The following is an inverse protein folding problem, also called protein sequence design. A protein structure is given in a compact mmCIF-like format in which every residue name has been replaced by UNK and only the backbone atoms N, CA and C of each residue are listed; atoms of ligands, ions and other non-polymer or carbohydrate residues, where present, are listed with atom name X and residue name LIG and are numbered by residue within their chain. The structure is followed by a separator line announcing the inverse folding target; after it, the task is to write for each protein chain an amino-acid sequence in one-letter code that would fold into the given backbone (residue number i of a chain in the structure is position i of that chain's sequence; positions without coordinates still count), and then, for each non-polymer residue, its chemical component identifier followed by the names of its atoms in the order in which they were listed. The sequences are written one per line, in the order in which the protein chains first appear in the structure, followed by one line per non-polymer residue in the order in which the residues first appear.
data_IF_546040295336
#
_entry.id   IF_546040295336
#
_cell.length_a   1.000
_cell.length_b   1.000
_cell.length_c   1.000
_cell.angle_alpha   90.00
_cell.angle_beta   90.00
_cell.angle_gamma   90.00
#
_symmetry.space_group_name_H-M   'P 1'
#
loop_
_entity.id
_entity.type
_entity.pdbx_description
1 polymer ?
#
# COMPACT_ATOMS: atom_id res chain seq x y z
N UNK A 1 -28.48 -78.15 33.79
CA UNK A 1 -29.30 -76.50 34.46
C UNK A 1 -28.68 -75.28 34.31
N UNK A 2 -29.19 -74.45 33.41
CA UNK A 2 -29.24 -73.71 32.84
C UNK A 2 -29.70 -72.39 33.84
N UNK A 3 -28.20 -72.01 34.47
CA UNK A 3 -28.87 -70.17 35.38
C UNK A 3 -28.92 -68.83 34.35
N UNK A 4 -30.14 -68.61 33.94
CA UNK A 4 -30.51 -67.39 33.54
C UNK A 4 -30.43 -66.34 34.70
N UNK A 5 -29.37 -65.52 34.45
CA UNK A 5 -29.15 -64.29 35.14
C UNK A 5 -29.87 -63.12 34.84
N UNK A 6 -30.82 -62.42 35.59
CA UNK A 6 -31.65 -61.06 34.79
C UNK A 6 -30.43 -59.99 34.85
N UNK A 7 -30.28 -59.32 34.02
CA UNK A 7 -29.62 -58.26 33.74
C UNK A 7 -30.51 -57.08 34.24
N UNK A 8 -30.20 -56.47 35.53
CA UNK A 8 -30.66 -55.37 35.86
C UNK A 8 -30.69 -54.31 35.35
N UNK A 9 -31.36 -53.61 34.76
CA UNK A 9 -31.25 -52.04 34.39
C UNK A 9 -31.08 -50.86 34.63
N UNK A 10 -30.70 -50.67 35.66
CA UNK A 10 -30.04 -50.56 36.20
C UNK A 10 -28.12 -50.08 36.66
N UNK A 11 -27.98 -51.11 35.55
CA UNK A 11 -26.43 -51.22 35.70
C UNK A 11 -26.15 -50.83 33.64
N UNK A 12 -27.15 -50.95 32.82
CA UNK A 12 -27.61 -50.51 31.25
C UNK A 12 -27.32 -48.80 31.15
N UNK A 13 -27.91 -48.19 32.09
CA UNK A 13 -28.29 -46.85 32.11
C UNK A 13 -27.10 -46.17 32.99
N UNK A 14 -26.36 -46.64 33.66
CA UNK A 14 -25.31 -46.53 34.00
C UNK A 14 -23.67 -46.21 32.88
N UNK A 15 -23.80 -47.49 32.52
CA UNK A 15 -22.77 -47.73 31.67
C UNK A 15 -23.06 -46.50 30.33
N UNK A 16 -24.10 -46.33 29.90
CA UNK A 16 -24.30 -45.77 28.92
C UNK A 16 -24.62 -43.94 28.99
N UNK A 17 -24.64 -43.76 30.75
CA UNK A 17 -23.93 -42.12 30.68
C UNK A 17 -22.83 -42.13 31.10
N UNK A 18 -22.24 -43.28 31.10
CA UNK A 18 -20.34 -42.86 31.60
C UNK A 18 -19.86 -42.92 29.79
N UNK A 19 -20.13 -43.51 29.02
CA UNK A 19 -19.84 -43.39 27.77
C UNK A 19 -20.44 -42.54 26.98
N UNK A 20 -21.88 -41.98 27.34
CA UNK A 20 -22.12 -39.93 26.93
C UNK A 20 -20.79 -39.16 27.05
N UNK A 21 -20.73 -39.60 28.62
CA UNK A 21 -19.47 -38.35 29.09
C UNK A 21 -18.57 -38.50 28.78
N UNK A 22 -18.07 -39.51 28.26
CA UNK A 22 -17.02 -39.79 27.32
C UNK A 22 -16.52 -39.41 25.96
N UNK A 23 -17.74 -39.29 25.30
CA UNK A 23 -18.08 -38.69 24.07
C UNK A 23 -17.70 -37.10 24.36
N UNK A 24 -18.56 -36.68 25.40
CA UNK A 24 -18.39 -35.27 25.37
C UNK A 24 -16.77 -34.18 26.14
N UNK A 25 -16.13 -35.34 26.16
CA UNK A 25 -14.88 -34.88 26.67
C UNK A 25 -13.63 -34.64 25.86
N UNK A 26 -14.20 -35.17 24.11
CA UNK A 26 -13.60 -35.10 23.10
C UNK A 26 -13.78 -33.75 22.20
N UNK A 27 -13.29 -32.55 23.47
CA UNK A 27 -13.38 -31.19 22.59
C UNK A 27 -11.97 -30.99 22.04
N UNK A 28 -12.51 -31.05 20.36
CA UNK A 28 -11.42 -30.69 19.87
C UNK A 28 -10.85 -29.60 19.86
N UNK A 29 -9.83 -28.98 20.05
CA UNK A 29 -8.89 -28.11 20.12
C UNK A 29 -8.81 -27.78 18.43
N UNK A 30 -9.40 -26.79 18.34
CA UNK A 30 -9.36 -26.59 16.61
C UNK A 30 -8.79 -25.28 16.51
N UNK A 31 -7.22 -25.96 16.42
CA UNK A 31 -6.48 -24.60 15.77
C UNK A 31 -6.58 -24.29 14.88
N UNK A 32 -6.18 -22.91 14.94
CA UNK A 32 -6.52 -21.99 13.74
C UNK A 32 -5.44 -22.09 12.70
N UNK A 33 -6.03 -22.47 11.69
CA UNK A 33 -5.03 -22.97 10.69
C UNK A 33 -4.37 -21.32 10.64
N UNK A 34 -2.78 -21.74 9.86
CA UNK A 34 -2.25 -20.41 9.87
C UNK A 34 -2.13 -20.40 8.72
N UNK A 35 -1.98 -18.96 8.31
CA UNK A 35 -2.72 -18.63 6.30
C UNK A 35 -1.26 -17.69 6.22
N UNK A 36 -0.63 -17.63 5.31
CA UNK A 36 0.40 -17.12 5.08
C UNK A 36 0.20 -16.02 3.84
N UNK A 37 -0.14 -15.07 3.40
CA UNK A 37 -0.28 -14.43 2.18
C UNK A 37 0.96 -12.99 2.05
N UNK A 38 1.34 -12.86 1.06
CA UNK A 38 2.42 -11.69 0.49
C UNK A 38 2.18 -10.76 -0.65
N UNK A 39 2.09 -9.85 -0.66
CA UNK A 39 1.77 -8.94 -1.64
C UNK A 39 2.83 -7.90 -2.19
N UNK A 40 2.67 -7.04 -2.91
CA UNK A 40 3.68 -5.81 -3.28
C UNK A 40 2.60 -4.80 -3.62
N UNK A 41 3.45 -3.66 -3.45
CA UNK A 41 2.81 -2.41 -3.42
C UNK A 41 2.90 -1.73 -4.71
N UNK A 42 3.55 -2.03 -5.64
CA UNK A 42 3.46 -1.53 -6.69
C UNK A 42 4.27 -2.79 -7.54
N UNK A 43 4.05 -3.19 -9.49
CA UNK A 43 4.89 -3.84 -10.13
C UNK A 43 5.93 -2.94 -10.80
N UNK A 44 5.45 -1.48 -10.85
CA UNK A 44 6.75 -0.60 -11.87
C UNK A 44 7.46 0.43 -10.57
N UNK A 45 8.98 -0.27 -10.67
CA UNK A 45 9.27 1.10 -9.75
C UNK A 45 10.17 2.53 -10.60
N UNK A 46 11.27 3.36 -9.79
CA UNK A 46 11.90 3.54 -10.46
C UNK A 46 13.24 2.97 -9.67
N UNK A 47 14.37 3.26 -10.81
CA UNK A 47 15.63 2.43 -9.86
C UNK A 47 16.50 3.92 -8.78
N UNK A 48 16.72 3.10 -8.10
CA UNK A 48 17.13 3.60 -6.92
C UNK A 48 15.93 4.18 -5.56
N UNK A 49 14.23 3.93 -6.32
CA UNK A 49 13.57 4.00 -5.45
C UNK A 49 13.18 2.65 -4.23
N UNK A 50 12.17 2.79 -3.33
CA UNK A 50 11.89 1.47 -2.97
C UNK A 50 10.49 0.42 -3.07
N UNK A 51 10.21 -0.65 -3.29
CA UNK A 51 8.71 -0.91 -3.19
C UNK A 51 8.49 -1.89 -1.92
N UNK A 52 7.23 -2.02 -1.42
CA UNK A 52 7.12 -2.30 0.07
C UNK A 52 6.58 -3.81 -0.56
N UNK A 53 7.19 -5.11 -0.03
CA UNK A 53 6.62 -5.72 0.11
C UNK A 53 5.96 -6.86 1.61
N UNK A 54 4.48 -6.90 1.08
CA UNK A 54 3.84 -6.96 2.95
C UNK A 54 3.56 -8.25 2.48
N UNK A 55 4.43 -9.23 4.12
CA UNK A 55 4.06 -10.37 4.51
C UNK A 55 2.66 -10.83 5.06
N UNK A 56 1.63 -11.20 5.28
CA UNK A 56 0.74 -11.46 6.35
C UNK A 56 0.90 -12.57 6.66
N UNK A 57 0.51 -12.63 8.26
CA UNK A 57 0.34 -14.50 8.72
C UNK A 57 -0.79 -13.81 9.31
N UNK A 58 -1.66 -14.58 9.18
CA UNK A 58 -2.56 -14.85 10.33
C UNK A 58 -3.31 -16.03 11.23
N UNK A 59 -3.98 -16.63 11.95
CA UNK A 59 -3.75 -17.59 12.79
C UNK A 59 -2.88 -17.79 13.63
N UNK A 60 -2.07 -17.26 13.62
CA UNK A 60 -1.08 -17.31 14.81
C UNK A 60 -0.50 -15.95 15.54
N UNK A 61 -0.25 -16.63 16.97
CA UNK A 61 -0.15 -15.46 18.14
C UNK A 61 1.37 -14.91 17.87
N UNK A 62 1.68 -14.17 18.06
CA UNK A 62 2.98 -13.06 18.42
C UNK A 62 4.03 -14.29 17.00
N UNK A 63 3.76 -14.16 15.90
CA UNK A 63 4.66 -14.92 14.83
C UNK A 63 5.91 -14.22 14.31
N UNK A 64 6.95 -15.37 14.80
CA UNK A 64 8.41 -15.09 14.50
C UNK A 64 8.54 -13.78 13.06
N UNK A 65 9.56 -12.58 13.12
CA UNK A 65 9.94 -12.09 11.58
C UNK A 65 10.06 -13.07 10.90
N UNK A 66 9.45 -13.44 9.71
CA UNK A 66 10.03 -13.70 8.44
C UNK A 66 11.23 -12.85 7.67
N UNK A 67 11.78 -14.71 7.64
CA UNK A 67 13.28 -14.05 6.71
C UNK A 67 12.75 -14.08 5.43
N UNK A 68 13.12 -13.14 4.74
CA UNK A 68 13.59 -12.56 3.37
C UNK A 68 14.75 -12.90 3.06
N UNK A 69 14.66 -13.85 1.68
CA UNK A 69 16.08 -14.39 0.99
C UNK A 69 17.15 -13.23 0.45
N UNK A 70 17.87 -12.76 -0.26
CA UNK A 70 18.54 -12.42 -0.61
C UNK A 70 18.07 -12.78 -2.06
N UNK A 71 17.52 -11.01 -2.38
CA UNK A 71 17.01 -10.88 -3.99
C UNK A 71 18.02 -10.36 -4.93
N UNK A 72 18.07 -11.14 -5.72
CA UNK A 72 19.32 -10.25 -6.80
C UNK A 72 18.84 -8.84 -7.51
N UNK A 73 20.00 -8.28 -7.52
CA UNK A 73 19.76 -6.70 -8.21
C UNK A 73 18.78 -6.25 -6.77
N UNK A 74 18.51 -6.80 -6.01
CA UNK A 74 17.59 -5.93 -4.67
C UNK A 74 18.36 -5.77 -3.75
N UNK A 75 18.30 -4.76 -2.80
CA UNK A 75 18.45 -4.44 -1.43
C UNK A 75 17.25 -4.73 -0.67
N UNK A 76 16.77 -5.22 0.55
CA UNK A 76 16.17 -5.88 1.23
C UNK A 76 16.31 -5.50 2.68
N UNK A 77 15.25 -4.21 3.08
CA UNK A 77 15.51 -3.64 4.52
C UNK A 77 14.03 -3.50 4.87
N UNK A 78 14.06 -4.26 6.20
CA UNK A 78 12.88 -4.47 7.48
C UNK A 78 12.29 -3.14 7.51
N UNK A 79 11.46 -2.73 6.97
CA UNK A 79 10.71 -1.86 7.80
C UNK A 79 9.68 -1.80 8.72
N UNK A 80 9.33 -2.84 9.19
CA UNK A 80 8.63 -3.03 10.86
C UNK A 80 7.26 -4.33 10.82
N UNK A 81 6.93 -4.35 11.78
CA UNK A 81 5.56 -5.42 11.87
C UNK A 81 4.42 -4.53 12.25
N UNK A 82 3.22 -4.46 11.74
CA UNK A 82 1.54 -4.29 12.48
C UNK A 82 1.33 -4.92 12.47
N UNK A 83 0.13 -5.40 14.05
CA UNK A 83 -0.59 -5.90 14.42
C UNK A 83 -2.35 -5.64 13.80
N UNK A 84 -3.17 -6.33 13.15
CA UNK A 84 -4.67 -5.78 13.39
C UNK A 84 -5.09 -6.48 14.70
N UNK A 85 -6.13 -5.01 15.26
CA UNK A 85 -6.14 -5.59 16.70
C UNK A 85 -7.62 -5.07 16.27
N UNK A 86 -8.27 -6.17 16.64
CA UNK A 86 -10.19 -6.38 16.41
C UNK A 86 -10.43 -5.54 17.72
N UNK A 87 -11.97 -4.62 17.42
CA UNK A 87 -12.69 -4.17 18.55
C UNK A 87 -13.39 -5.65 19.29
N UNK A 88 -13.48 -5.73 20.17
CA UNK A 88 -14.67 -7.26 20.86
C UNK A 88 -15.88 -6.42 20.35
N UNK A 89 -16.35 -7.22 19.80
CA UNK A 89 -18.19 -6.69 19.16
C UNK A 89 -18.83 -8.01 20.45
N UNK A 90 -19.90 -7.61 21.14
CA UNK A 90 -20.58 -8.50 22.19
C UNK A 90 -21.87 -8.23 21.10
N UNK A 91 -22.32 -9.30 20.34
CA UNK A 91 -23.38 -9.49 19.62
C UNK A 91 -24.17 -10.29 21.16
N UNK A 92 -25.62 -9.44 21.49
CA UNK A 92 -26.62 -10.83 21.98
C UNK A 92 -27.78 -10.54 21.26
N UNK A 93 -28.27 -12.28 21.43
CA UNK A 93 -29.59 -12.71 20.36
C UNK A 93 -30.13 -13.53 21.32
N UNK A 94 -31.20 -13.01 21.56
CA UNK A 94 -32.30 -13.75 22.33
C UNK A 94 -31.92 -13.88 23.93
N UNK A 95 -31.35 -13.14 24.41
CA UNK A 95 -31.13 -12.70 25.77
C UNK A 95 -29.67 -13.62 26.13
N UNK A 96 -28.86 -14.08 25.30
CA UNK A 96 -27.70 -14.88 25.52
C UNK A 96 -26.70 -14.36 24.19
N UNK A 97 -25.97 -13.94 25.44
CA UNK A 97 -24.14 -13.12 24.94
C UNK A 97 -23.44 -14.14 24.04
N UNK A 98 -23.51 -13.84 22.56
CA UNK A 98 -22.74 -13.97 21.93
C UNK A 98 -21.63 -13.57 21.86
N UNK A 99 -20.09 -13.82 22.30
CA UNK A 99 -19.31 -13.54 22.13
C UNK A 99 -18.50 -13.98 20.69
N UNK A 100 -18.51 -13.09 19.71
CA UNK A 100 -17.88 -13.64 18.44
C UNK A 100 -16.63 -13.26 18.55
N UNK A 101 -15.20 -13.72 19.35
CA UNK A 101 -14.29 -13.80 19.55
C UNK A 101 -13.77 -14.53 17.81
N UNK A 102 -13.46 -13.30 17.20
CA UNK A 102 -12.92 -13.26 15.69
C UNK A 102 -11.19 -13.83 16.38
N UNK A 103 -10.49 -14.56 16.37
CA UNK A 103 -9.62 -15.26 16.93
C UNK A 103 -8.06 -15.19 15.57
N UNK A 104 -7.90 -14.07 15.21
CA UNK A 104 -7.91 -14.27 13.53
C UNK A 104 -7.04 -12.85 13.49
N UNK A 105 -6.12 -12.44 14.35
CA UNK A 105 -5.35 -11.33 14.63
C UNK A 105 -4.06 -11.38 13.21
N UNK A 106 -4.59 -10.90 12.24
CA UNK A 106 -3.23 -10.86 10.99
C UNK A 106 -2.34 -9.98 11.70
N UNK A 107 -0.65 -9.99 11.53
CA UNK A 107 0.43 -9.82 11.45
C UNK A 107 1.07 -9.44 10.01
N UNK A 108 1.31 -8.28 9.95
CA UNK A 108 1.67 -7.51 8.79
C UNK A 108 3.30 -7.16 8.80
N UNK A 109 4.02 -7.88 8.18
CA UNK A 109 5.34 -7.72 8.25
C UNK A 109 6.01 -6.76 6.61
N UNK A 110 6.34 -5.17 6.96
CA UNK A 110 6.61 -4.95 5.94
C UNK A 110 8.28 -4.76 5.42
N UNK A 111 8.85 -5.13 4.46
CA UNK A 111 9.78 -4.87 3.35
C UNK A 111 10.20 -4.05 2.63
N UNK A 112 11.44 -3.28 2.36
CA UNK A 112 11.68 -2.53 1.59
C UNK A 112 12.45 -3.13 0.63
N UNK A 113 11.91 -2.82 -0.57
CA UNK A 113 12.96 -3.83 -1.92
C UNK A 113 13.40 -2.43 -2.95
N UNK A 114 15.07 -2.25 -2.38
CA UNK A 114 15.02 -1.16 -3.82
C UNK A 114 16.13 -1.76 -4.53
N UNK A 115 15.95 -1.74 -5.78
CA UNK A 115 16.38 -2.06 -6.42
C UNK A 115 18.17 -1.37 -7.51
N UNK A 116 18.98 -1.93 -7.58
CA UNK A 116 20.40 -1.69 -8.28
C UNK A 116 20.69 -1.32 -9.54
N UNK A 117 19.78 -1.60 -10.24
CA UNK A 117 19.77 -1.88 -11.85
C UNK A 117 18.23 -1.72 -12.67
N UNK A 118 18.10 -0.92 -13.29
CA UNK A 118 17.24 -1.28 -14.76
C UNK A 118 16.86 -2.29 -15.41
N UNK A 119 15.51 -2.52 -15.73
CA UNK A 119 15.25 -3.56 -16.28
C UNK A 119 14.14 -4.52 -15.65
N UNK A 120 14.12 -5.95 -16.59
CA UNK A 120 12.79 -6.37 -15.59
C UNK A 120 13.19 -7.51 -14.91
N UNK A 121 12.81 -7.73 -13.62
CA UNK A 121 13.20 -8.72 -12.67
C UNK A 121 12.21 -9.40 -11.95
N UNK A 122 12.27 -10.29 -11.32
CA UNK A 122 11.51 -11.63 -11.22
C UNK A 122 11.94 -11.69 -9.62
N UNK A 123 10.99 -11.41 -8.59
CA UNK A 123 11.15 -12.28 -7.36
C UNK A 123 11.05 -13.34 -6.80
N UNK A 124 11.63 -13.89 -6.92
CA UNK A 124 11.42 -15.37 -6.84
C UNK A 124 10.44 -15.78 -5.63
N UNK A 125 9.70 -17.32 -5.72
CA UNK A 125 9.08 -17.89 -4.53
C UNK A 125 9.98 -18.03 -3.82
N UNK A 126 9.82 -17.51 -2.75
CA UNK A 126 11.07 -18.06 -1.05
C UNK A 126 9.66 -18.72 -0.06
N UNK A 127 10.61 -19.25 0.91
CA UNK A 127 9.92 -20.10 2.09
C UNK A 127 9.95 -19.40 3.43
N UNK A 128 8.85 -19.34 3.65
CA UNK A 128 8.03 -18.23 4.83
C UNK A 128 7.58 -19.71 6.18
N UNK A 129 8.49 -19.63 7.58
CA UNK A 129 8.43 -20.46 8.26
C UNK A 129 7.05 -19.53 9.43
N UNK A 130 5.83 -20.48 9.37
CA UNK A 130 5.25 -19.96 10.54
C UNK A 130 4.39 -20.96 11.00
N UNK A 131 4.62 -21.07 12.48
CA UNK A 131 4.04 -22.73 13.76
C UNK A 131 5.04 -23.68 13.10
N UNK A 132 5.89 -23.43 13.07
CA UNK A 132 6.47 -24.38 12.33
C UNK A 132 6.23 -25.36 11.28
N UNK A 133 5.43 -24.73 10.49
CA UNK A 133 5.65 -25.12 8.99
C UNK A 133 5.87 -24.24 8.10
N UNK A 134 6.21 -24.85 6.67
CA UNK A 134 7.18 -23.98 6.03
C UNK A 134 5.77 -23.63 4.66
N UNK A 135 5.38 -22.24 3.95
CA UNK A 135 4.96 -21.84 3.16
C UNK A 135 5.53 -21.18 2.29
N UNK A 136 5.09 -21.34 0.67
CA UNK A 136 5.94 -20.50 -0.39
C UNK A 136 5.18 -19.43 -0.43
N UNK A 137 6.55 -18.13 -1.17
CA UNK A 137 5.43 -16.84 -1.25
C UNK A 137 5.11 -17.46 -2.89
N UNK A 138 4.57 -16.52 -3.64
CA UNK A 138 4.00 -16.32 -5.06
C UNK A 138 5.34 -15.24 -6.05
N UNK A 139 5.68 -15.76 -6.71
CA UNK A 139 6.81 -15.08 -7.20
C UNK A 139 5.97 -13.63 -7.96
N UNK A 140 6.58 -12.74 -7.95
CA UNK A 140 6.44 -11.17 -8.68
C UNK A 140 7.15 -10.55 -9.61
N UNK A 141 6.87 -9.92 -10.75
CA UNK A 141 6.83 -9.62 -11.85
C UNK A 141 7.25 -8.34 -11.48
N UNK A 142 8.27 -7.52 -11.62
CA UNK A 142 9.23 -5.92 -10.90
C UNK A 142 9.93 -5.32 -12.55
N UNK A 143 9.36 -4.08 -12.98
CA UNK A 143 9.75 -3.64 -13.85
C UNK A 143 10.13 -2.12 -13.02
N UNK A 144 12.01 -2.46 -13.50
CA UNK A 144 12.38 -1.07 -12.96
C UNK A 144 13.32 -0.46 -13.95
N UNK A 145 12.69 1.23 -14.04
CA UNK A 145 12.80 1.84 -14.80
C UNK A 145 14.12 2.44 -14.48
N UNK A 146 14.95 3.51 -15.72
CA UNK A 146 16.05 4.07 -15.55
C UNK A 146 14.91 5.26 -15.05
N UNK A 147 16.44 5.99 -14.49
CA UNK A 147 15.93 7.82 -14.53
C UNK A 147 16.00 8.09 -15.67
N UNK A 148 16.87 7.47 -16.35
CA UNK A 148 16.62 8.04 -17.61
C UNK A 148 15.81 7.90 -18.71
N UNK A 149 15.12 6.96 -18.67
CA UNK A 149 13.79 6.76 -19.62
C UNK A 149 12.67 7.24 -18.73
N UNK A 150 12.87 8.08 -17.51
CA UNK A 150 11.86 9.21 -17.48
C UNK A 150 12.03 10.30 -18.75
N UNK A 151 13.00 10.76 -19.61
CA UNK A 151 13.43 11.66 -20.50
C UNK A 151 12.26 11.52 -21.49
N UNK A 152 11.73 10.45 -21.99
CA UNK A 152 11.10 10.15 -22.99
C UNK A 152 8.97 9.93 -22.97
N UNK A 153 8.94 9.58 -21.70
CA UNK A 153 7.70 8.66 -21.58
C UNK A 153 7.57 9.67 -20.17
N UNK A 154 7.66 10.29 -19.33
CA UNK A 154 7.01 10.86 -18.15
C UNK A 154 7.83 11.96 -18.02
N UNK A 155 7.85 13.25 -18.41
CA UNK A 155 8.39 14.65 -18.00
C UNK A 155 7.54 15.89 -17.52
N UNK A 156 8.53 16.75 -16.90
CA UNK A 156 7.41 17.86 -16.12
C UNK A 156 8.61 19.11 -16.51
N UNK A 157 7.40 20.21 -16.79
CA UNK A 157 7.51 21.16 -17.37
C UNK A 157 7.07 22.19 -16.45
N UNK A 158 7.94 23.44 -15.74
CA UNK A 158 7.55 24.11 -15.31
C UNK A 158 7.95 26.07 -16.02
N UNK A 159 6.85 26.25 -16.26
CA UNK A 159 6.67 27.67 -16.83
C UNK A 159 6.53 28.93 -16.19
N UNK A 160 7.36 29.76 -15.82
CA UNK A 160 6.97 31.20 -15.34
C UNK A 160 6.86 31.86 -16.91
N UNK A 161 5.97 33.04 -16.45
CA UNK A 161 5.02 33.93 -17.63
C UNK A 161 6.23 35.03 -17.50
N UNK A 162 6.94 35.59 -16.17
CA UNK A 162 8.06 36.03 -16.37
C UNK A 162 9.44 35.80 -15.26
N UNK A 163 10.21 36.45 -15.96
CA UNK A 163 11.88 35.61 -15.09
C UNK A 163 12.22 36.83 -14.09
N UNK A 164 12.12 38.31 -14.54
CA UNK A 164 12.32 39.39 -13.18
C UNK A 164 11.11 40.03 -13.40
N UNK A 165 10.75 40.26 -12.15
CA UNK A 165 9.68 40.79 -11.53
C UNK A 165 9.73 41.78 -10.23
N UNK A 166 9.27 42.56 -9.96
CA UNK A 166 9.16 43.25 -8.95
C UNK A 166 8.39 42.67 -7.70
N UNK A 167 9.07 43.02 -6.25
CA UNK A 167 8.51 42.61 -5.16
C UNK A 167 7.03 42.97 -5.01
N UNK A 168 6.11 41.95 -4.47
CA UNK A 168 4.67 42.17 -4.45
C UNK A 168 3.84 41.98 -5.70
N UNK A 169 4.60 41.59 -6.99
CA UNK A 169 4.01 41.40 -8.40
C UNK A 169 3.44 40.08 -8.72
N UNK A 170 2.63 39.95 -9.16
CA UNK A 170 1.85 38.39 -9.30
C UNK A 170 2.60 38.01 -10.41
N UNK A 171 3.03 36.55 -10.37
CA UNK A 171 3.34 36.10 -11.29
C UNK A 171 2.33 34.62 -12.11
N UNK A 172 2.28 34.07 -12.69
CA UNK A 172 1.80 33.15 -12.96
C UNK A 172 2.89 31.59 -12.64
N UNK A 173 2.81 30.84 -12.05
CA UNK A 173 3.61 29.57 -12.99
C UNK A 173 3.01 28.53 -13.08
N UNK A 174 3.05 27.84 -14.37
CA UNK A 174 2.29 26.80 -14.91
C UNK A 174 3.17 25.72 -14.82
N UNK A 175 2.43 24.84 -14.05
CA UNK A 175 3.53 23.20 -14.21
C UNK A 175 2.58 22.42 -15.27
N UNK A 176 3.22 21.55 -16.52
CA UNK A 176 2.69 20.48 -16.86
C UNK A 176 3.89 19.10 -17.01
N UNK A 177 3.13 18.07 -16.82
CA UNK A 177 3.04 16.94 -16.88
C UNK A 177 2.46 16.55 -17.89
N UNK A 178 3.99 15.68 -18.59
CA UNK A 178 3.68 15.26 -19.97
C UNK A 178 3.62 13.89 -20.01
N UNK A 179 2.27 13.15 -20.22
CA UNK A 179 2.13 11.47 -20.04
C UNK A 179 2.12 10.67 -21.08
N UNK A 180 3.21 10.00 -21.39
CA UNK A 180 3.38 8.86 -22.76
C UNK A 180 1.71 8.24 -22.49
N UNK A 181 1.82 7.48 -21.32
CA UNK A 181 0.67 6.75 -21.41
C UNK A 181 -0.74 6.86 -20.18
N UNK A 182 -1.94 6.17 -20.26
CA UNK A 182 -2.94 6.15 -19.24
C UNK A 182 -2.37 5.68 -18.29
N UNK A 183 -1.52 6.01 -17.28
CA UNK A 183 -1.28 5.28 -15.85
C UNK A 183 -1.99 6.34 -14.89
N UNK A 184 -2.88 5.25 -14.36
CA UNK A 184 -4.06 5.51 -13.59
C UNK A 184 -3.07 6.16 -12.08
N UNK A 185 -2.55 5.77 -11.66
CA UNK A 185 -1.80 6.12 -10.27
C UNK A 185 -0.54 7.31 -10.38
N UNK A 186 -0.90 8.03 -10.53
CA UNK A 186 0.92 8.98 -10.43
C UNK A 186 0.77 9.77 -9.09
N UNK A 187 2.01 9.31 -8.49
CA UNK A 187 2.67 9.82 -7.13
C UNK A 187 3.08 11.46 -7.72
N UNK A 188 2.98 12.38 -7.93
CA UNK A 188 3.61 13.76 -7.92
C UNK A 188 3.86 14.61 -6.93
N UNK A 189 5.44 14.61 -6.89
CA UNK A 189 6.01 15.08 -5.80
C UNK A 189 6.75 16.61 -5.98
N UNK A 190 6.30 17.46 -5.67
CA UNK A 190 6.50 19.04 -6.11
C UNK A 190 7.25 19.91 -4.42
N UNK A 191 8.79 19.23 -4.34
CA UNK A 191 9.11 19.24 -2.92
C UNK A 191 9.34 21.26 -2.06
N UNK A 192 9.52 21.77 -4.03
CA UNK A 192 9.18 23.47 -3.47
C UNK A 192 7.96 24.25 -3.20
N UNK A 193 6.72 23.08 -3.54
CA UNK A 193 5.46 23.89 -3.08
C UNK A 193 4.97 24.03 -1.90
N UNK A 194 5.68 22.92 -1.24
CA UNK A 194 5.60 23.68 0.51
C UNK A 194 6.50 24.73 0.85
N UNK A 195 7.53 24.39 0.33
CA UNK A 195 8.88 25.49 0.38
C UNK A 195 9.15 26.67 0.43
N UNK A 196 8.21 27.29 -0.24
CA UNK A 196 7.82 28.76 -1.07
C UNK A 196 7.72 29.69 -0.06
N UNK A 197 8.01 29.62 1.46
CA UNK A 197 8.20 30.83 2.42
C UNK A 197 8.55 32.10 2.12
N UNK A 198 9.36 32.76 1.15
CA UNK A 198 9.82 33.82 -0.22
C UNK A 198 8.44 34.15 -1.00
N UNK A 199 7.25 33.55 -0.97
CA UNK A 199 6.29 33.77 -1.75
C UNK A 199 4.62 33.85 -1.07
N UNK A 200 3.97 34.61 -1.40
CA UNK A 200 2.69 34.25 -1.39
C UNK A 200 2.13 33.89 -2.55
N UNK A 201 1.60 32.44 -1.93
CA UNK A 201 1.12 31.28 -2.91
C UNK A 201 -0.41 31.42 -3.28
N UNK A 202 -1.16 31.77 -4.14
CA UNK A 202 -2.72 31.42 -4.33
C UNK A 202 -3.02 30.63 -5.31
N UNK A 203 -4.28 30.07 -5.77
CA UNK A 203 -4.41 29.85 -6.82
C UNK A 203 -4.85 30.89 -8.18
N UNK A 204 -5.04 30.74 -8.84
CA UNK A 204 -5.65 31.62 -10.10
C UNK A 204 -7.17 31.29 -10.61
N UNK A 205 -7.90 32.39 -10.92
CA UNK A 205 -9.49 32.15 -11.71
C UNK A 205 -9.46 31.36 -12.69
N UNK A 206 -10.19 30.29 -12.27
CA UNK A 206 -10.17 29.21 -12.94
C UNK A 206 -11.34 29.61 -14.40
N UNK A 207 -11.18 29.61 -15.46
CA UNK A 207 -11.74 29.46 -16.76
C UNK A 207 -12.55 28.48 -16.53
N UNK A 208 -14.21 29.10 -17.03
CA UNK A 208 -15.31 28.26 -16.83
C UNK A 208 -15.49 27.55 -17.96
N UNK A 209 -14.98 27.68 -19.08
CA UNK A 209 -15.06 26.85 -20.52
C UNK A 209 -14.40 25.60 -20.31
N UNK A 210 -13.64 25.30 -19.15
CA UNK A 210 -12.67 23.57 -19.05
C UNK A 210 -13.28 23.35 -17.86
N UNK A 211 -13.17 21.74 -18.07
CA UNK A 211 -13.35 20.91 -16.82
C UNK A 211 -12.17 20.64 -16.11
N UNK A 212 -12.28 20.93 -14.97
CA UNK A 212 -10.86 20.74 -13.70
C UNK A 212 -11.56 19.31 -13.21
N UNK A 213 -10.07 18.87 -12.91
CA UNK A 213 -9.91 17.26 -12.05
C UNK A 213 -9.18 18.06 -10.92
N UNK A 214 -9.61 16.80 -9.52
CA UNK A 214 -8.38 17.33 -8.50
C UNK A 214 -7.69 16.25 -8.58
N UNK A 215 -6.47 16.75 -7.90
CA UNK A 215 -5.35 16.17 -8.19
C UNK A 215 -4.53 16.02 -7.01
N UNK A 216 -4.03 14.64 -6.20
CA UNK A 216 -3.23 14.69 -4.99
C UNK A 216 -1.78 14.88 -5.30
N UNK A 217 -1.26 15.68 -5.24
CA UNK A 217 0.20 16.01 -5.06
C UNK A 217 1.07 15.95 -3.45
N UNK A 218 2.67 15.64 -3.46
CA UNK A 218 3.07 15.66 -2.25
C UNK A 218 2.62 14.96 -1.22
N UNK A 219 1.79 13.87 -1.66
CA UNK A 219 0.76 12.87 -0.96
C UNK A 219 -0.66 13.08 -0.67
N UNK A 220 -1.06 14.37 -0.18
CA UNK A 220 -1.73 14.54 0.38
C UNK A 220 -2.70 16.14 0.40
N UNK A 221 -1.91 17.09 -0.67
CA UNK A 221 -2.37 18.31 -0.98
C UNK A 221 -3.02 18.23 -2.29
N UNK A 222 -4.47 18.74 -2.79
CA UNK A 222 -5.13 19.01 -3.62
C UNK A 222 -5.29 19.84 -4.14
N UNK A 223 -4.83 19.74 -5.70
CA UNK A 223 -4.69 20.85 -6.53
C UNK A 223 -5.58 20.67 -7.66
N UNK A 224 -6.26 21.54 -7.97
CA UNK A 224 -6.77 21.83 -9.46
C UNK A 224 -6.70 22.12 -10.50
N UNK A 225 -6.43 20.66 -11.42
CA UNK A 225 -5.89 20.53 -12.77
C UNK A 225 -6.40 20.04 -13.67
N UNK A 226 -6.29 20.82 -15.09
CA UNK A 226 -6.50 20.17 -16.44
C UNK A 226 -5.83 19.34 -16.66
N UNK A 227 -6.43 18.41 -17.78
CA UNK A 227 -6.33 17.15 -18.47
C UNK A 227 -6.62 17.42 -19.34
N UNK A 228 -5.40 17.49 -20.39
CA UNK A 228 -5.55 17.88 -22.00
C UNK A 228 -4.81 16.75 -22.74
N UNK A 229 -5.02 16.74 -24.43
CA UNK A 229 -3.67 15.64 -24.69
C UNK A 229 -2.86 17.20 -25.88
N UNK A 230 -1.79 16.96 -25.41
CA UNK A 230 -0.91 17.76 -26.68
C UNK A 230 0.40 17.21 -27.28
N UNK A 231 1.04 17.60 -28.08
CA UNK A 231 1.73 16.89 -29.00
C UNK A 231 3.27 17.75 -28.98
N UNK A 232 4.06 16.84 -28.08
CA UNK A 232 6.14 17.09 -27.65
C UNK A 232 6.55 16.13 -28.95
N UNK A 233 7.60 17.08 -29.37
CA UNK A 233 8.54 16.80 -30.22
C UNK A 233 7.79 15.38 -31.30
N UNK A 234 6.33 16.04 -31.85
CA UNK A 234 6.10 14.96 -32.67
C UNK A 234 4.98 13.74 -32.28
N UNK A 235 5.38 13.44 -30.74
CA UNK A 235 4.69 12.57 -29.71
C UNK A 235 3.16 12.74 -29.24
N UNK A 236 2.40 12.32 -29.76
CA UNK A 236 0.63 12.79 -28.54
C UNK A 236 1.05 12.28 -27.13
N UNK A 237 1.32 13.44 -26.19
CA UNK A 237 1.18 13.38 -24.65
C UNK A 237 -0.11 13.47 -24.02
N UNK A 238 -0.40 12.76 -23.28
CA UNK A 238 -1.34 13.44 -22.29
C UNK A 238 -0.68 14.25 -21.61
N UNK A 239 -1.49 15.14 -21.34
CA UNK A 239 -1.10 16.69 -20.52
C UNK A 239 -2.06 16.84 -19.03
N UNK A 240 -1.19 16.85 -17.65
CA UNK A 240 -1.83 17.21 -16.77
C UNK A 240 -1.14 18.71 -16.35
N UNK A 241 -1.94 19.69 -15.92
CA UNK A 241 -1.28 21.11 -15.99
C UNK A 241 -2.24 21.95 -15.06
N UNK A 242 -1.58 22.55 -13.95
CA UNK A 242 -2.11 23.31 -13.14
C UNK A 242 -1.24 24.70 -12.95
N UNK A 243 -1.90 25.81 -12.53
CA UNK A 243 -1.25 27.12 -12.20
C UNK A 243 -1.59 27.18 -10.41
N UNK A 244 -0.45 28.44 -10.43
CA UNK A 244 -0.14 28.86 -9.00
C UNK A 244 -0.07 30.41 -9.38
N UNK A 245 -0.36 31.35 -8.86
CA UNK A 245 -0.02 32.57 -8.77
C UNK A 245 0.96 32.75 -7.19
N UNK A 246 2.07 33.04 -7.90
CA UNK A 246 3.06 33.42 -6.84
C UNK A 246 3.43 34.87 -6.95
N UNK A 247 3.24 35.47 -5.49
CA UNK A 247 3.81 36.85 -5.11
C UNK A 247 5.20 36.97 -4.44
N UNK A 248 5.85 37.46 -4.93
CA UNK A 248 7.43 37.63 -3.74
C UNK A 248 7.23 38.27 -2.88
N UNK A 249 7.56 38.30 -1.50
CA UNK A 249 7.44 38.72 -0.44
C UNK A 249 8.99 39.16 0.38
N UNK A 250 10.07 38.43 -0.76
CA UNK A 250 11.45 38.96 -0.31
C UNK A 250 12.50 38.97 -1.91
N UNK A 251 13.60 39.75 -1.81
CA UNK A 251 14.17 39.93 -2.77
C UNK A 251 15.14 38.50 -2.60
N UNK A 252 15.61 38.17 -4.19
CA UNK A 252 16.44 37.39 -3.90
C UNK A 252 16.20 36.87 -5.88
N UNK A 253 17.00 35.39 -5.94
CA UNK A 253 17.36 34.87 -6.74
C UNK A 253 16.09 33.33 -6.23
N UNK A 254 15.37 32.77 -7.06
CA UNK A 254 14.53 31.54 -6.91
C UNK A 254 14.75 30.95 -7.81
N UNK A 255 14.86 29.35 -8.16
CA UNK A 255 15.21 28.71 -8.97
C UNK A 255 13.94 27.74 -9.00
N UNK A 256 13.35 27.62 -9.81
CA UNK A 256 11.45 27.13 -9.36
C UNK A 256 12.19 25.65 -10.84
N UNK A 257 12.62 24.91 -10.42
CA UNK A 257 12.93 23.74 -11.58
C UNK A 257 11.88 22.57 -10.88
N UNK A 258 11.63 21.74 -11.93
CA UNK A 258 10.58 20.49 -11.97
C UNK A 258 11.92 19.32 -11.23
N UNK A 259 11.86 19.37 -9.80
CA UNK A 259 12.68 18.31 -9.03
C UNK A 259 12.18 17.04 -9.64
#
# INVERSE_FOLDING_TARGET
MVKIQKLTHTFFYRTIILTMVCICLISSNVFAIPEVSCSLSQDNVLLGDSIILTVKISGVDNPQTPEVPDIDDFSVDFRGMRQESFSHITVVIQGTKVEKKSSDSGYYFDFALTPHRAGSFVIPSFPITAAGKIYHTQSFNVQVLDKAEKSENIFVKVKVDKNEVYLGEKIVVTFKWYLNKDISDYYINIPWLDGLKNFLVTDPELDKNFTYQKLIVNGDQQVIALKNKEFYNGQPYTVISFQKILTPISIGKYNLEPV
#
